data_IF_817798703103
#
_entry.id   IF_817798703103
#
_cell.length_a   1.000
_cell.length_b   1.000
_cell.length_c   1.000
_cell.angle_alpha   90.00
_cell.angle_beta   90.00
_cell.angle_gamma   90.00
#
_symmetry.space_group_name_H-M   'P 1'
#
loop_
_entity.id
_entity.type
_entity.pdbx_description
1 polymer ?
#
# COMPACT_ATOMS: atom_id res chain seq x y z
N UNK A 1 6.88 -3.69 43.76
CA UNK A 1 7.71 -2.97 44.29
C UNK A 1 7.89 -1.62 43.27
N UNK A 2 7.15 -0.31 43.97
CA UNK A 2 7.03 0.64 43.36
C UNK A 2 7.91 1.51 42.60
N UNK A 3 7.59 2.06 41.38
CA UNK A 3 8.23 2.76 40.71
C UNK A 3 7.43 4.24 41.23
N UNK A 4 8.55 5.45 40.78
CA UNK A 4 7.90 6.93 41.38
C UNK A 4 7.09 7.02 40.13
N UNK A 5 5.90 8.00 41.10
CA UNK A 5 4.72 8.45 39.69
C UNK A 5 5.37 9.65 39.62
N UNK A 6 5.29 10.31 38.18
CA UNK A 6 5.51 11.40 37.38
C UNK A 6 4.87 12.23 37.53
N UNK A 7 5.16 13.37 38.35
CA UNK A 7 3.82 14.57 38.23
C UNK A 7 3.75 15.53 37.26
N UNK A 8 2.58 15.31 36.71
CA UNK A 8 2.41 15.89 35.46
C UNK A 8 0.50 15.71 35.46
N UNK A 9 -0.26 16.75 35.89
CA UNK A 9 -2.08 16.98 35.68
C UNK A 9 -1.91 17.34 34.50
N UNK A 10 -2.36 17.07 33.69
CA UNK A 10 -2.76 16.82 32.37
C UNK A 10 -2.75 15.65 31.48
N UNK A 11 -3.80 15.56 31.04
CA UNK A 11 -4.23 14.40 29.74
C UNK A 11 -3.21 14.63 28.80
N UNK A 12 -1.99 13.64 29.09
CA UNK A 12 -1.28 13.59 27.71
C UNK A 12 -1.64 12.26 27.50
N UNK A 13 -2.38 12.56 26.32
CA UNK A 13 -2.51 11.35 24.96
C UNK A 13 -1.47 10.24 24.98
N UNK A 14 -1.40 8.89 26.08
CA UNK A 14 -0.10 8.57 25.83
C UNK A 14 -0.70 7.40 24.93
N UNK A 15 0.16 8.07 23.82
CA UNK A 15 0.79 7.41 22.41
C UNK A 15 1.47 5.98 22.64
N UNK A 16 0.58 5.04 22.07
CA UNK A 16 0.62 3.49 22.27
C UNK A 16 2.38 2.96 21.67
N UNK A 17 2.93 2.05 22.13
CA UNK A 17 4.07 1.58 21.38
C UNK A 17 3.48 1.29 19.82
N UNK A 18 2.80 1.06 19.37
CA UNK A 18 1.98 0.96 18.30
C UNK A 18 2.26 2.27 16.76
N UNK A 19 1.41 3.21 17.74
CA UNK A 19 1.16 4.46 16.96
C UNK A 19 2.82 5.60 16.22
N UNK A 20 3.77 4.98 17.35
CA UNK A 20 5.02 6.27 16.81
C UNK A 20 6.11 5.52 16.02
N UNK A 21 6.55 5.29 14.76
CA UNK A 21 7.76 4.77 14.11
C UNK A 21 8.73 5.98 13.83
N UNK A 22 9.67 5.43 14.31
CA UNK A 22 11.19 6.27 13.75
C UNK A 22 12.20 5.31 13.08
N UNK A 23 12.12 6.00 11.79
CA UNK A 23 13.45 5.63 10.91
C UNK A 23 14.41 6.31 10.92
N UNK A 24 15.52 5.42 11.94
CA UNK A 24 16.94 5.72 11.84
C UNK A 24 17.96 4.67 11.45
N UNK A 25 18.96 5.89 11.37
CA UNK A 25 20.55 5.45 10.95
C UNK A 25 22.08 5.84 11.34
N UNK A 26 22.36 6.44 10.46
CA UNK A 26 23.78 6.85 10.87
C UNK A 26 23.60 8.30 11.44
N UNK A 27 22.49 9.08 11.09
CA UNK A 27 22.36 10.49 11.62
C UNK A 27 22.58 10.40 13.15
N UNK A 28 21.56 9.63 14.34
CA UNK A 28 21.25 9.58 15.40
C UNK A 28 21.51 7.82 16.14
N UNK A 29 22.06 8.01 17.31
CA UNK A 29 22.11 6.80 17.71
C UNK A 29 20.92 6.26 18.56
N UNK A 30 20.64 5.15 18.60
CA UNK A 30 19.35 4.18 19.00
C UNK A 30 19.16 4.78 20.17
N UNK A 31 20.09 4.65 21.24
CA UNK A 31 19.91 4.84 22.28
C UNK A 31 19.50 6.32 23.05
N UNK A 32 19.86 7.18 22.35
CA UNK A 32 19.07 8.48 22.00
C UNK A 32 17.89 8.78 22.44
N UNK A 33 17.75 7.88 20.64
CA UNK A 33 15.44 8.02 20.40
C UNK A 33 14.86 6.92 21.68
N UNK A 34 15.21 5.77 21.88
CA UNK A 34 14.88 5.05 23.00
C UNK A 34 14.84 5.90 24.73
N UNK A 35 15.92 6.98 24.94
CA UNK A 35 15.61 7.25 26.20
C UNK A 35 14.77 8.68 26.09
N UNK A 36 14.45 9.26 24.58
CA UNK A 36 13.40 10.18 24.45
C UNK A 36 11.91 10.03 24.62
N UNK A 37 12.10 8.60 23.41
CA UNK A 37 11.07 8.35 23.20
C UNK A 37 10.44 7.04 23.33
N UNK A 38 10.42 6.41 24.48
CA UNK A 38 10.81 4.96 25.00
C UNK A 38 9.63 4.20 24.73
N UNK A 39 8.58 4.52 24.17
CA UNK A 39 7.30 4.23 23.45
C UNK A 39 7.39 3.95 21.77
N UNK A 40 8.53 4.46 21.77
CA UNK A 40 9.02 4.36 19.76
C UNK A 40 8.81 3.46 19.35
N UNK A 41 8.71 2.80 17.96
CA UNK A 41 9.38 1.97 17.44
C UNK A 41 9.92 2.06 16.82
N UNK A 42 11.12 1.83 16.67
CA UNK A 42 12.70 2.58 15.67
C UNK A 42 12.98 1.18 14.95
N UNK A 43 13.22 1.57 13.51
CA UNK A 43 13.22 0.75 12.25
C UNK A 43 14.21 1.55 11.96
N UNK A 44 15.08 0.54 10.97
CA UNK A 44 16.44 0.75 10.13
C UNK A 44 16.20 1.87 9.20
N UNK A 45 16.80 2.82 8.25
CA UNK A 45 16.70 3.65 7.14
C UNK A 45 15.63 3.11 6.30
N UNK A 46 14.51 4.21 5.98
CA UNK A 46 13.28 3.77 5.26
C UNK A 46 14.26 3.55 3.78
N UNK A 47 13.24 2.54 3.39
CA UNK A 47 13.17 2.19 1.71
C UNK A 47 12.00 2.10 1.62
N UNK A 48 11.74 2.14 0.01
CA UNK A 48 10.64 1.98 -0.58
C UNK A 48 9.64 0.89 -0.07
N UNK A 49 8.51 1.45 -0.40
CA UNK A 49 7.08 0.25 0.41
C UNK A 49 7.34 0.72 1.84
N UNK A 50 7.86 0.50 2.54
CA UNK A 50 8.00 0.48 4.12
C UNK A 50 6.89 1.20 4.55
N UNK A 51 6.88 2.38 4.40
CA UNK A 51 5.65 2.91 4.72
C UNK A 51 4.64 2.71 4.58
N UNK A 52 4.07 2.52 2.94
CA UNK A 52 3.04 1.74 3.08
C UNK A 52 2.51 0.31 3.48
N UNK A 53 3.45 -0.28 3.70
CA UNK A 53 3.73 -1.72 4.47
C UNK A 53 3.00 -1.50 6.03
N UNK A 54 3.63 -0.19 6.86
CA UNK A 54 3.19 0.08 7.94
C UNK A 54 1.70 0.35 8.48
N UNK A 55 1.38 1.57 7.60
CA UNK A 55 0.17 1.94 7.81
C UNK A 55 -0.53 0.75 7.24
N UNK A 56 -0.54 -0.07 6.54
CA UNK A 56 -1.31 -1.12 6.36
C UNK A 56 -1.95 -1.79 7.24
N UNK A 57 -0.49 -2.22 7.90
CA UNK A 57 -0.56 -3.57 9.00
C UNK A 57 -1.07 -3.44 10.57
N UNK A 58 -0.15 -1.53 10.56
CA UNK A 58 0.06 -1.78 12.09
C UNK A 58 -1.34 0.38 12.60
N UNK A 59 -1.41 0.12 13.14
CA UNK A 59 -2.57 1.72 13.98
C UNK A 59 -1.72 2.22 14.18
N UNK A 60 -0.75 3.68 13.26
CA UNK A 60 0.14 3.90 13.46
C UNK A 60 -0.61 5.74 12.96
N UNK A 61 0.01 6.69 14.16
CA UNK A 61 -0.59 7.87 14.49
C UNK A 61 0.58 9.17 13.65
N UNK A 62 2.36 8.18 13.86
CA UNK A 62 3.25 9.40 13.90
C UNK A 62 4.21 8.47 13.24
N UNK A 63 4.60 9.22 12.15
CA UNK A 63 6.16 8.32 11.46
C UNK A 63 7.20 9.25 11.45
N UNK A 64 8.23 9.41 12.33
CA UNK A 64 9.78 10.18 12.09
C UNK A 64 11.02 10.07 11.26
N UNK A 65 10.75 10.02 10.06
CA UNK A 65 11.89 9.94 8.88
C UNK A 65 12.96 10.80 9.52
N UNK A 66 14.01 10.85 9.79
CA UNK A 66 15.60 10.64 10.11
C UNK A 66 16.38 10.41 9.03
N UNK A 67 16.48 8.77 8.77
CA UNK A 67 17.27 8.58 7.66
C UNK A 67 16.40 7.26 6.93
N UNK A 68 16.88 7.24 5.51
CA UNK A 68 16.70 6.88 4.25
C UNK A 68 17.30 6.27 3.88
N UNK A 69 17.21 4.99 3.35
CA UNK A 69 17.99 4.10 2.07
C UNK A 69 18.34 5.04 0.80
N UNK A 70 19.43 4.71 0.05
CA UNK A 70 19.74 5.60 -1.37
C UNK A 70 21.15 4.84 -1.86
N UNK A 71 20.97 4.98 -3.22
CA UNK A 71 21.78 4.39 -3.62
C UNK A 71 21.20 2.78 -3.75
N UNK A 72 21.63 2.20 -2.69
CA UNK A 72 21.93 0.82 -2.66
C UNK A 72 19.94 0.13 -2.83
N UNK A 73 19.46 0.54 -2.43
CA UNK A 73 18.00 0.61 -2.73
C UNK A 73 17.03 1.35 -3.19
N UNK A 74 15.87 1.32 -3.59
CA UNK A 74 14.74 2.27 -4.15
C UNK A 74 14.50 3.40 -2.54
N UNK A 75 14.57 4.46 -2.91
CA UNK A 75 14.52 5.02 -2.26
C UNK A 75 13.00 5.45 -1.68
N UNK A 76 12.43 5.81 -0.60
CA UNK A 76 11.08 6.17 -0.17
C UNK A 76 10.16 6.71 -1.32
N UNK A 77 9.13 6.49 -1.66
CA UNK A 77 8.04 7.39 -2.38
C UNK A 77 7.55 8.45 -1.97
N UNK A 78 7.32 9.37 -2.84
CA UNK A 78 6.46 10.91 -2.68
C UNK A 78 5.45 10.18 -2.19
N UNK A 79 4.61 9.56 -3.09
CA UNK A 79 3.05 8.70 -2.90
C UNK A 79 3.04 7.73 -1.65
N UNK A 80 4.03 7.38 -0.96
CA UNK A 80 3.98 6.36 -0.41
C UNK A 80 3.46 7.61 0.96
N UNK A 81 4.31 8.52 1.41
CA UNK A 81 4.29 9.63 2.52
C UNK A 81 2.87 10.46 2.36
N UNK A 82 2.70 10.51 0.82
CA UNK A 82 1.19 11.37 0.84
C UNK A 82 0.57 10.46 0.98
N UNK A 83 0.00 9.28 0.76
CA UNK A 83 -0.98 8.28 1.36
C UNK A 83 -1.18 8.04 2.90
N UNK A 84 0.17 7.95 3.65
CA UNK A 84 -0.29 8.18 4.74
C UNK A 84 -0.45 9.28 5.53
N UNK A 85 -0.71 10.69 4.81
CA UNK A 85 -1.11 11.94 5.11
C UNK A 85 -2.16 11.87 5.41
N UNK A 86 -2.89 11.15 3.69
CA UNK A 86 -3.70 11.26 3.50
C UNK A 86 -4.59 10.28 4.71
N UNK A 87 -4.16 9.54 4.87
CA UNK A 87 -4.58 8.07 6.17
C UNK A 87 -4.74 9.24 7.43
N UNK A 88 -4.21 10.55 7.96
CA UNK A 88 -4.55 11.02 8.95
C UNK A 88 -3.32 10.57 10.02
N UNK A 89 -2.30 10.08 9.19
CA UNK A 89 -0.94 9.92 9.98
C UNK A 89 0.19 11.44 10.00
N UNK A 90 0.66 11.35 11.21
CA UNK A 90 1.94 12.85 11.34
C UNK A 90 2.95 11.64 10.71
N UNK A 91 3.11 12.80 9.73
CA UNK A 91 5.11 12.75 9.15
C UNK A 91 5.74 13.55 9.02
N UNK A 92 7.03 13.43 9.99
CA UNK A 92 7.57 14.50 10.51
C UNK A 92 9.19 13.69 9.59
N UNK A 93 10.06 14.82 9.06
CA UNK A 93 10.99 14.91 8.55
C UNK A 93 12.03 15.58 8.85
N UNK A 94 13.54 15.08 8.66
CA UNK A 94 14.58 15.58 9.46
C UNK A 94 15.54 15.44 9.46
N UNK A 95 16.93 15.99 8.98
CA UNK A 95 18.53 15.53 9.10
C UNK A 95 18.73 14.80 7.42
N UNK A 96 18.05 13.78 7.31
CA UNK A 96 18.91 13.44 6.02
C UNK A 96 17.74 13.19 4.90
N UNK A 97 17.43 11.80 4.14
CA UNK A 97 16.21 11.86 3.72
C UNK A 97 14.80 12.17 4.07
N UNK A 98 14.67 12.32 5.63
CA UNK A 98 13.89 13.08 6.11
C UNK A 98 13.60 14.40 5.91
N UNK A 99 14.41 14.79 5.90
CA UNK A 99 14.59 16.50 5.89
C UNK A 99 14.33 17.23 4.37
N UNK A 100 14.88 16.04 3.27
CA UNK A 100 14.82 16.15 1.59
C UNK A 100 13.25 15.89 1.55
N UNK A 101 12.69 14.92 1.87
CA UNK A 101 10.95 14.42 1.69
C UNK A 101 10.21 15.83 2.73
N UNK A 102 10.61 15.92 3.25
CA UNK A 102 9.65 17.12 3.86
C UNK A 102 9.81 18.67 3.19
N UNK A 103 10.98 18.79 2.35
CA UNK A 103 11.55 19.85 1.63
C UNK A 103 10.41 19.95 0.34
N UNK A 104 10.37 18.72 -0.22
CA UNK A 104 9.24 18.62 -1.37
C UNK A 104 7.62 17.98 -0.55
N UNK A 105 7.37 17.92 0.28
CA UNK A 105 5.71 17.43 0.99
C UNK A 105 5.25 18.44 2.20
N UNK A 106 6.49 19.53 2.33
CA UNK A 106 5.83 20.21 3.75
C UNK A 106 4.35 20.87 3.29
N UNK A 107 4.31 21.33 1.89
CA UNK A 107 3.13 21.77 1.35
C UNK A 107 2.01 20.91 1.40
N UNK A 108 2.37 19.66 1.57
CA UNK A 108 0.84 18.52 1.26
C UNK A 108 0.72 18.01 2.86
N UNK A 109 1.27 18.66 3.98
CA UNK A 109 1.16 18.43 5.22
C UNK A 109 2.38 18.04 6.18
N UNK A 110 3.58 17.30 5.51
CA UNK A 110 4.69 16.70 5.86
C UNK A 110 5.27 17.72 6.85
N UNK A 111 5.98 17.72 7.97
CA UNK A 111 6.39 18.27 8.88
C UNK A 111 7.51 18.26 8.92
N UNK A 112 8.51 19.44 8.66
CA UNK A 112 10.25 19.13 8.19
C UNK A 112 10.94 19.93 9.61
N UNK A 113 12.02 19.57 10.38
CA UNK A 113 12.03 19.83 11.37
C UNK A 113 13.43 20.57 11.11
N UNK A 114 14.54 21.30 11.61
CA UNK A 114 15.64 21.72 11.91
C UNK A 114 16.65 22.25 10.35
N UNK A 115 17.79 22.45 10.35
CA UNK A 115 18.61 23.58 9.48
C UNK A 115 18.63 22.92 8.01
N UNK A 116 18.63 21.35 8.08
CA UNK A 116 19.14 20.94 6.68
C UNK A 116 17.73 20.89 5.96
N UNK A 117 16.34 20.82 6.63
CA UNK A 117 15.27 20.89 6.10
C UNK A 117 15.20 22.61 5.74
N UNK A 118 15.45 23.45 6.23
CA UNK A 118 15.14 24.60 5.83
C UNK A 118 15.96 24.98 4.74
N UNK A 119 17.21 24.48 4.82
CA UNK A 119 17.95 24.40 3.16
C UNK A 119 17.62 24.57 2.07
N UNK A 120 16.96 22.65 2.45
CA UNK A 120 16.42 21.99 0.63
C UNK A 120 14.91 22.99 0.81
N UNK A 121 14.05 23.48 1.42
CA UNK A 121 12.80 24.18 1.22
C UNK A 121 13.32 25.38 0.95
N UNK A 122 13.70 26.19 1.50
CA UNK A 122 14.51 27.66 0.77
C UNK A 122 15.45 27.22 -0.09
N UNK A 123 15.62 26.08 -0.98
CA UNK A 123 16.05 25.56 -2.70
C UNK A 123 17.93 26.45 -2.24
N UNK A 124 18.19 26.52 -1.41
CA UNK A 124 19.88 26.82 -1.21
C UNK A 124 20.85 25.29 -1.72
N UNK A 125 19.83 24.22 -1.50
CA UNK A 125 20.36 23.12 -1.71
C UNK A 125 19.22 22.58 -2.64
N UNK A 126 19.72 21.56 -3.52
CA UNK A 126 18.94 20.66 -4.43
C UNK A 126 19.25 19.51 -4.54
N UNK A 127 20.51 18.64 -4.44
CA UNK A 127 21.38 17.72 -4.47
C UNK A 127 20.97 16.56 -3.15
N UNK A 128 20.58 15.18 -3.56
CA UNK A 128 20.11 14.67 -2.70
C UNK A 128 21.94 14.32 -2.11
N UNK A 129 22.80 14.35 -3.06
CA UNK A 129 24.08 13.77 -2.51
C UNK A 129 24.59 14.70 -1.07
N UNK A 130 24.06 15.69 -1.18
CA UNK A 130 24.27 16.90 0.17
C UNK A 130 23.83 16.15 1.54
N UNK A 131 23.62 15.76 1.54
CA UNK A 131 22.94 14.47 2.64
C UNK A 131 23.44 12.87 3.11
N UNK A 132 23.67 12.53 1.98
CA UNK A 132 24.59 11.17 1.41
C UNK A 132 25.38 10.93 2.20
N UNK A 133 25.46 10.00 2.59
CA UNK A 133 26.92 9.68 3.49
C UNK A 133 26.67 7.91 3.37
N UNK A 134 28.08 7.26 3.06
CA UNK A 134 28.77 6.08 3.28
C UNK A 134 28.70 5.44 4.53
N UNK A 135 28.07 4.55 5.51
CA UNK A 135 28.40 4.25 6.76
C UNK A 135 28.29 2.82 6.48
N UNK A 136 29.24 2.36 7.83
CA UNK A 136 29.71 0.80 8.11
C UNK A 136 28.59 0.20 8.09
N UNK A 137 28.71 -1.56 8.10
CA UNK A 137 27.34 -2.07 8.54
C UNK A 137 26.88 -1.26 9.63
N UNK A 138 24.97 -2.07 10.11
CA UNK A 138 23.97 -1.81 10.49
C UNK A 138 24.68 -1.74 12.11
N UNK A 139 25.33 -2.47 12.39
CA UNK A 139 25.89 -3.03 14.13
C UNK A 139 26.64 -1.48 14.27
N UNK A 140 27.01 -0.78 13.72
CA UNK A 140 27.86 0.62 13.86
C UNK A 140 27.79 2.01 13.66
N UNK A 141 26.36 2.02 12.17
CA UNK A 141 26.11 2.86 11.87
C UNK A 141 27.08 4.37 11.93
N UNK A 142 28.85 3.93 11.27
CA UNK A 142 29.87 5.22 12.16
C UNK A 142 29.68 5.77 10.62
N UNK A 143 29.85 7.06 10.25
CA UNK A 143 29.66 7.37 8.48
C UNK A 143 31.44 7.51 8.05
N UNK A 144 31.28 6.91 7.26
CA UNK A 144 32.43 6.89 6.74
C UNK A 144 33.26 7.81 5.46
N UNK A 145 32.11 8.61 5.39
CA UNK A 145 32.43 9.83 4.23
C UNK A 145 31.78 11.10 5.43
N UNK A 146 31.39 12.25 4.97
CA UNK A 146 31.32 13.70 4.94
C UNK A 146 29.96 13.97 4.29
N UNK A 147 29.11 14.49 5.23
CA UNK A 147 27.81 15.25 4.53
C UNK A 147 28.07 16.38 4.06
N UNK A 148 28.39 16.52 3.00
CA UNK A 148 28.22 18.11 2.00
C UNK A 148 27.74 19.11 3.49
N UNK A 149 26.32 18.74 3.29
CA UNK A 149 25.30 19.97 4.16
C UNK A 149 25.45 19.99 5.29
N UNK A 150 26.91 19.70 6.33
CA UNK A 150 27.38 19.76 7.16
C UNK A 150 28.18 20.97 7.06
N UNK A 151 29.02 20.72 6.12
CA UNK A 151 29.84 21.70 5.55
C UNK A 151 29.29 23.32 5.35
N UNK A 152 28.21 22.98 4.14
CA UNK A 152 28.15 24.36 3.52
C UNK A 152 27.33 25.12 4.49
N UNK A 153 26.18 24.44 5.13
CA UNK A 153 25.98 25.12 6.34
C UNK A 153 26.83 25.34 7.57
N UNK A 154 27.96 25.11 7.80
CA UNK A 154 28.88 25.95 8.89
C UNK A 154 29.87 27.26 8.12
N UNK A 155 29.72 26.68 6.95
CA UNK A 155 30.51 27.94 6.08
C UNK A 155 29.34 29.07 5.45
N UNK A 156 28.35 29.09 5.54
CA UNK A 156 27.54 29.79 5.12
C UNK A 156 26.99 31.49 6.57
N UNK A 157 26.92 30.21 7.44
CA UNK A 157 26.55 30.77 8.79
C UNK A 157 27.79 31.43 9.39
N UNK A 158 29.12 31.05 8.97
CA UNK A 158 30.15 31.61 9.47
C UNK A 158 30.99 32.58 8.86
N UNK A 159 30.95 32.72 7.74
CA UNK A 159 31.93 33.63 6.83
C UNK A 159 31.27 35.11 7.56
N UNK A 160 29.98 35.63 7.98
CA UNK A 160 30.07 37.15 8.07
C UNK A 160 30.40 37.23 9.62
N UNK A 161 30.71 36.21 10.30
CA UNK A 161 31.58 36.31 11.69
C UNK A 161 32.70 37.12 11.89
N UNK A 162 33.05 38.18 12.08
CA UNK A 162 34.32 38.99 12.62
C UNK A 162 35.47 37.69 13.09
N UNK A 163 36.69 37.59 11.99
CA UNK A 163 37.58 36.90 12.52
C UNK A 163 37.76 35.76 12.35
N UNK A 164 36.57 35.21 11.47
CA UNK A 164 36.32 33.67 11.47
C UNK A 164 37.60 33.04 10.37
N UNK A 165 37.68 31.97 10.27
CA UNK A 165 39.54 31.57 10.17
C UNK A 165 39.51 31.46 8.55
N UNK A 166 38.58 30.94 7.76
CA UNK A 166 38.28 30.59 6.37
C UNK A 166 38.18 31.85 6.22
N UNK A 167 38.26 32.29 4.32
CA UNK A 167 37.73 33.29 4.32
C UNK A 167 36.99 33.10 3.36
N UNK A 168 36.18 33.80 2.57
CA UNK A 168 35.01 33.62 1.11
C UNK A 168 35.89 32.87 0.08
N UNK A 169 36.82 32.74 -0.24
CA UNK A 169 37.83 32.53 -1.55
C UNK A 169 37.68 30.89 -1.02
N UNK A 170 38.44 31.06 -0.19
CA UNK A 170 38.84 29.53 0.97
C UNK A 170 37.49 28.79 0.99
N UNK A 171 36.59 29.17 1.20
CA UNK A 171 35.24 28.63 1.29
C UNK A 171 34.25 28.37 0.01
N UNK A 172 34.73 29.09 -0.77
CA UNK A 172 34.18 28.77 -1.96
C UNK A 172 34.88 27.55 -3.03
N UNK A 173 36.44 27.21 -2.73
CA UNK A 173 37.38 26.36 -2.98
C UNK A 173 36.72 25.08 -2.17
N UNK A 174 36.66 25.02 -1.12
CA UNK A 174 36.14 24.08 -0.18
C UNK A 174 34.80 23.33 -1.07
N UNK A 175 34.28 24.33 -0.95
CA UNK A 175 32.67 23.49 -1.67
C UNK A 175 32.49 23.33 -3.04
N UNK A 176 33.51 23.52 -3.72
CA UNK A 176 33.97 23.34 -5.07
C UNK A 176 34.64 21.81 -5.08
N UNK A 177 35.57 21.60 -4.25
CA UNK A 177 36.55 20.68 -4.18
C UNK A 177 35.65 19.43 -3.76
N UNK A 178 34.31 19.55 -2.80
CA UNK A 178 33.23 18.67 -2.13
C UNK A 178 32.30 17.98 -3.29
N UNK A 179 31.92 19.21 -4.51
CA UNK A 179 31.10 19.08 -5.45
C UNK A 179 31.94 18.19 -6.11
N UNK A 180 33.12 18.64 -6.46
CA UNK A 180 33.90 17.40 -7.44
C UNK A 180 33.92 15.95 -7.03
N UNK A 181 33.92 15.50 -5.44
CA UNK A 181 34.45 13.92 -4.91
C UNK A 181 32.57 14.03 -4.82
N UNK A 182 32.82 12.82 -5.56
CA UNK A 182 31.29 11.80 -5.16
C UNK A 182 30.90 11.63 -3.90
N UNK A 183 29.60 11.45 -3.31
CA UNK A 183 29.37 11.10 -2.08
C UNK A 183 29.90 9.72 -1.51
N UNK A 184 30.21 8.96 -2.25
CA UNK A 184 30.54 8.09 -1.66
C UNK A 184 32.43 7.76 -1.36
N UNK A 185 33.25 9.00 -1.76
CA UNK A 185 34.41 9.14 -1.48
C UNK A 185 34.90 10.45 -1.18
N UNK A 186 33.82 11.39 -0.28
CA UNK A 186 33.64 12.23 -0.09
C UNK A 186 34.35 11.98 1.23
N UNK A 187 35.87 11.91 1.27
CA UNK A 187 36.73 12.56 2.86
C UNK A 187 37.31 13.28 2.93
N UNK A 188 38.11 13.34 4.15
CA UNK A 188 38.80 14.87 4.52
C UNK A 188 40.09 14.73 3.53
N UNK A 189 40.18 13.10 3.67
CA UNK A 189 41.64 13.16 2.33
C UNK A 189 41.48 13.48 1.38
N UNK A 190 40.56 12.94 0.38
CA UNK A 190 40.25 13.11 -0.28
C UNK A 190 39.94 14.67 -0.53
N UNK A 191 39.01 15.69 0.47
CA UNK A 191 39.18 16.90 0.40
C UNK A 191 40.35 17.46 0.48
N UNK A 192 41.40 17.29 0.96
CA UNK A 192 42.89 17.44 1.22
C UNK A 192 43.64 17.71 -0.14
N UNK A 193 43.04 16.59 -1.13
CA UNK A 193 44.17 16.20 -1.85
C UNK A 193 43.28 16.69 -3.33
N UNK A 194 41.98 17.17 -3.36
CA UNK A 194 41.59 18.07 -3.88
C UNK A 194 42.10 19.88 -3.85
N UNK A 195 42.01 20.15 -2.29
CA UNK A 195 42.69 21.68 -2.10
C UNK A 195 44.06 21.77 -2.34
N UNK A 196 44.85 20.99 -2.01
CA UNK A 196 46.21 21.41 -2.35
C UNK A 196 46.76 21.66 -3.93
N UNK A 197 45.47 20.97 -4.75
CA UNK A 197 45.81 22.33 -6.30
C UNK A 197 45.65 23.52 -6.45
N UNK A 198 45.15 24.33 -5.37
CA UNK A 198 45.07 25.95 -5.28
C UNK A 198 45.42 26.54 -4.01
N UNK A 199 45.89 25.56 -3.08
CA UNK A 199 46.30 26.13 -1.70
C UNK A 199 47.66 25.47 -1.61
N UNK A 200 48.64 25.78 -0.66
CA UNK A 200 49.76 25.48 -0.13
C UNK A 200 49.31 24.09 0.89
N UNK A 201 50.04 23.54 1.48
CA UNK A 201 50.12 22.68 1.76
C UNK A 201 49.81 22.43 3.09
N UNK A 202 50.73 23.71 3.89
CA UNK A 202 50.54 24.08 5.13
C UNK A 202 48.62 24.61 5.45
N UNK A 203 48.57 25.49 4.49
CA UNK A 203 47.26 26.37 4.59
C UNK A 203 46.11 25.15 4.43
N UNK A 204 46.22 24.19 3.66
CA UNK A 204 45.30 22.91 3.50
C UNK A 204 44.96 22.36 4.95
N UNK A 205 46.49 22.04 5.23
CA UNK A 205 46.39 21.03 6.84
C UNK A 205 45.60 21.82 7.98
N UNK A 206 46.00 23.59 7.57
CA UNK A 206 45.60 24.22 8.82
C UNK A 206 43.34 23.95 8.76
N UNK A 207 43.06 24.38 7.19
CA UNK A 207 41.73 24.51 7.23
C UNK A 207 40.69 23.08 7.51
N UNK A 208 41.81 21.85 7.19
CA UNK A 208 40.92 20.48 7.66
C UNK A 208 41.33 20.20 8.87
N UNK A 209 42.03 20.38 9.74
CA UNK A 209 42.68 20.46 10.86
C UNK A 209 40.86 21.18 11.68
N UNK A 210 40.97 22.65 11.63
CA UNK A 210 39.99 23.47 11.60
C UNK A 210 38.24 22.72 10.90
N UNK A 211 38.18 22.48 10.34
CA UNK A 211 36.87 21.76 9.79
C UNK A 211 36.50 20.54 10.69
N UNK A 212 37.47 19.44 10.67
CA UNK A 212 37.45 18.72 11.17
C UNK A 212 36.72 18.37 13.18
N UNK A 213 37.37 19.68 13.43
CA UNK A 213 37.24 19.70 15.10
C UNK A 213 35.67 20.82 15.31
N UNK A 214 35.14 22.04 14.37
CA UNK A 214 34.64 22.85 14.85
C UNK A 214 33.31 23.21 14.02
N UNK A 215 32.84 21.60 13.11
CA UNK A 215 31.64 21.30 11.85
C UNK A 215 31.24 20.86 13.17
N UNK A 216 30.17 21.24 12.90
CA UNK A 216 28.71 20.59 13.94
C UNK A 216 28.34 19.83 13.05
N UNK A 217 27.79 18.57 13.56
CA UNK A 217 26.61 17.74 12.97
C UNK A 217 25.84 18.31 13.07
N UNK A 218 25.48 18.74 12.24
CA UNK A 218 23.94 19.14 11.99
C UNK A 218 22.67 18.47 11.28
N UNK A 219 22.96 17.31 11.05
CA UNK A 219 22.20 16.20 11.04
C UNK A 219 21.60 15.61 12.45
N UNK A 220 22.76 15.25 13.16
CA UNK A 220 22.41 14.96 14.27
C UNK A 220 21.52 16.01 15.24
N UNK A 221 22.33 17.26 14.96
CA UNK A 221 21.00 18.40 16.10
C UNK A 221 19.60 18.21 15.64
N UNK A 222 19.55 18.26 14.23
CA UNK A 222 18.34 18.37 13.20
C UNK A 222 17.27 17.66 13.90
N UNK A 223 18.12 15.56 14.14
CA UNK A 223 17.31 14.70 14.54
C UNK A 223 17.11 15.15 15.77
N UNK A 224 17.80 15.66 17.34
CA UNK A 224 17.57 15.52 18.24
C UNK A 224 16.31 16.07 18.60
N UNK A 225 16.41 17.87 17.78
CA UNK A 225 15.59 18.43 17.81
C UNK A 225 14.04 17.98 17.38
N UNK A 226 14.19 17.02 16.57
CA UNK A 226 12.72 16.87 16.27
C UNK A 226 12.42 15.60 16.65
N UNK A 227 13.13 14.66 17.54
CA UNK A 227 12.87 13.83 18.56
C UNK A 227 12.40 14.67 19.85
N UNK A 228 12.78 15.75 20.16
CA UNK A 228 12.25 16.87 21.05
C UNK A 228 10.56 17.61 21.08
N UNK A 229 11.03 17.60 19.77
CA UNK A 229 9.41 18.42 18.74
C UNK A 229 8.25 17.00 19.35
N UNK A 230 8.45 15.88 18.84
CA UNK A 230 7.51 14.98 19.46
C UNK A 230 7.66 14.43 20.53
N UNK A 231 8.42 14.79 21.68
CA UNK A 231 8.36 14.46 22.98
C UNK A 231 7.25 15.42 23.33
N UNK A 232 7.52 16.74 23.19
CA UNK A 232 6.82 18.00 23.67
C UNK A 232 5.09 17.49 23.23
N UNK A 233 4.74 17.30 22.67
CA UNK A 233 3.65 16.71 21.78
C UNK A 233 2.51 17.89 21.19
N UNK A 234 3.90 18.75 20.29
CA UNK A 234 3.72 19.97 19.99
C UNK A 234 2.99 19.16 18.65
N UNK A 235 2.12 17.93 18.44
CA UNK A 235 1.88 17.73 16.55
C UNK A 235 1.02 18.59 16.85
N UNK A 236 0.32 18.86 15.61
CA UNK A 236 -1.62 19.20 14.93
C UNK A 236 -1.67 18.03 14.36
N UNK A 237 -2.46 18.32 14.46
CA UNK A 237 -3.40 17.02 13.47
C UNK A 237 -3.52 17.34 11.47
N UNK A 238 -3.03 16.45 10.86
CA UNK A 238 -2.95 16.83 9.47
C UNK A 238 -4.26 17.01 8.93
N UNK A 239 -3.90 18.07 8.23
CA UNK A 239 -5.66 18.68 7.37
C UNK A 239 -5.74 17.75 6.03
N UNK A 240 -6.51 16.44 6.40
CA UNK A 240 -6.52 15.55 5.47
C UNK A 240 -7.91 16.20 4.28
N UNK A 241 -8.32 16.79 4.50
CA UNK A 241 -9.30 17.48 3.57
C UNK A 241 -8.57 18.35 2.46
N UNK A 242 -7.38 18.79 2.41
CA UNK A 242 -6.60 19.82 1.20
C UNK A 242 -5.68 18.46 0.46
N UNK A 243 -5.92 17.75 1.13
CA UNK A 243 -4.99 16.76 0.36
C UNK A 243 -5.65 15.60 -0.01
N UNK A 244 -6.96 15.35 0.03
CA UNK A 244 -7.72 14.11 -0.05
C UNK A 244 -7.71 13.72 -1.73
N UNK A 245 -7.91 14.69 -2.23
CA UNK A 245 -7.97 14.61 -3.91
C UNK A 245 -6.81 14.60 -5.06
N UNK A 246 -5.79 14.31 -3.61
CA UNK A 246 -4.22 13.83 -4.62
C UNK A 246 -4.04 12.76 -5.52
N UNK A 247 -4.00 12.26 -6.84
CA UNK A 247 -4.02 11.17 -7.18
C UNK A 247 -2.75 10.51 -6.98
N UNK A 248 -2.83 9.63 -6.34
CA UNK A 248 -1.07 8.75 -5.94
C UNK A 248 -0.97 7.61 -7.20
N UNK A 249 -1.58 7.98 -8.09
CA UNK A 249 -1.26 7.44 -9.52
C UNK A 249 -1.86 5.56 -9.68
N UNK A 250 -1.76 5.06 -10.55
CA UNK A 250 -1.69 3.49 -11.07
C UNK A 250 -0.20 2.99 -10.49
N UNK A 251 0.68 3.32 -10.64
CA UNK A 251 1.70 3.09 -10.37
C UNK A 251 2.05 2.54 -8.63
N UNK A 252 1.37 3.33 -7.68
CA UNK A 252 1.31 3.26 -6.23
C UNK A 252 0.25 1.90 -5.90
N UNK A 253 -0.63 1.90 -6.68
CA UNK A 253 -1.85 1.10 -6.40
C UNK A 253 -1.29 -0.34 -6.99
N UNK A 254 -0.74 -0.30 -7.93
CA UNK A 254 0.05 -1.59 -8.27
C UNK A 254 1.01 -1.90 -7.21
N UNK A 255 1.89 -1.06 -7.29
CA UNK A 255 2.39 -1.80 -5.94
C UNK A 255 2.27 -1.91 -5.05
N UNK A 256 1.80 -1.30 -4.28
CA UNK A 256 0.83 -1.95 -2.69
C UNK A 256 0.37 -3.13 -2.50
N UNK A 257 -0.74 -3.44 -3.93
CA UNK A 257 -1.47 -4.95 -4.68
C UNK A 257 -0.13 -5.63 -4.24
N UNK A 258 0.69 -5.20 -5.23
CA UNK A 258 1.56 -6.82 -5.44
C UNK A 258 2.71 -6.64 -4.23
N UNK A 259 3.02 -6.00 -3.37
CA UNK A 259 4.59 -6.22 -2.81
C UNK A 259 3.41 -6.19 -1.04
N UNK A 260 2.72 -6.21 -0.40
CA UNK A 260 2.34 -6.11 0.79
C UNK A 260 2.11 -7.47 1.11
N UNK A 261 2.37 -7.88 2.33
CA UNK A 261 2.30 -9.44 2.99
C UNK A 261 1.14 -9.26 3.37
N UNK A 262 0.75 -10.75 3.12
CA UNK A 262 -0.45 -11.65 3.22
C UNK A 262 0.10 -11.73 5.06
N UNK A 263 -1.10 -11.54 6.45
CA UNK A 263 -1.19 -11.73 7.69
C UNK A 263 -1.33 -13.05 8.16
N UNK A 264 -0.85 -13.48 8.54
CA UNK A 264 -1.24 -15.03 8.82
C UNK A 264 -0.46 -16.16 8.26
N UNK A 265 -0.33 -17.44 8.65
CA UNK A 265 0.30 -18.76 8.35
C UNK A 265 1.06 -18.33 6.97
N UNK A 266 0.27 -17.47 6.10
CA UNK A 266 0.58 -17.25 4.66
C UNK A 266 1.70 -16.40 4.15
N UNK A 267 2.20 -15.35 5.55
CA UNK A 267 2.81 -14.48 5.80
C UNK A 267 3.83 -13.97 4.84
N UNK A 268 4.50 -15.44 4.39
CA UNK A 268 5.79 -14.93 4.10
C UNK A 268 5.54 -14.95 1.98
N UNK A 269 4.39 -15.16 1.57
CA UNK A 269 4.19 -15.15 0.42
C UNK A 269 3.69 -13.67 -0.07
N UNK A 270 4.47 -13.18 -1.04
CA UNK A 270 3.60 -11.70 -1.42
C UNK A 270 2.66 -12.08 -2.48
N UNK A 271 1.57 -10.99 -2.75
CA UNK A 271 0.95 -11.00 -3.66
C UNK A 271 1.25 -11.71 -5.37
N UNK A 272 2.79 -10.82 -5.31
CA UNK A 272 3.33 -10.43 -6.66
C UNK A 272 3.86 -12.04 -7.05
N UNK A 273 4.61 -12.36 -6.23
CA UNK A 273 5.06 -14.09 -6.06
C UNK A 273 4.00 -14.88 -6.17
N UNK A 274 2.72 -15.23 -5.24
CA UNK A 274 1.65 -15.78 -5.65
C UNK A 274 1.32 -15.46 -7.19
N UNK A 275 1.10 -14.57 -7.57
CA UNK A 275 0.48 -13.88 -8.97
C UNK A 275 2.02 -14.55 -9.92
N UNK A 276 3.21 -14.72 -9.60
CA UNK A 276 4.21 -15.06 -10.97
C UNK A 276 4.09 -16.48 -10.90
N UNK A 277 4.27 -16.80 -9.56
CA UNK A 277 4.21 -18.39 -9.49
C UNK A 277 2.79 -19.23 -10.16
N UNK A 278 1.70 -18.83 -10.17
CA UNK A 278 0.58 -18.86 -10.48
C UNK A 278 0.60 -19.25 -12.17
N UNK A 279 0.69 -17.66 -12.89
CA UNK A 279 1.52 -17.67 -14.35
C UNK A 279 2.46 -18.03 -14.67
N UNK A 280 3.14 -19.34 -14.29
CA UNK A 280 3.71 -20.24 -14.58
C UNK A 280 3.38 -22.04 -14.18
N UNK A 281 2.24 -22.08 -13.29
CA UNK A 281 2.15 -23.42 -12.30
C UNK A 281 0.61 -23.55 -12.99
N UNK A 282 -0.40 -22.81 -12.88
CA UNK A 282 -1.39 -23.12 -13.16
C UNK A 282 -1.95 -22.58 -15.05
N UNK A 283 -2.48 -24.03 -15.15
CA UNK A 283 -3.44 -24.04 -16.29
C UNK A 283 -4.28 -23.29 -16.86
N UNK A 284 -5.20 -22.73 -16.08
CA UNK A 284 -6.29 -21.93 -15.87
C UNK A 284 -5.69 -20.38 -15.67
N UNK A 285 -4.51 -20.04 -15.43
CA UNK A 285 -4.09 -18.64 -15.31
C UNK A 285 -4.53 -17.73 -15.91
N UNK A 286 -4.78 -17.57 -17.09
CA UNK A 286 -4.98 -16.88 -18.46
C UNK A 286 -6.43 -16.42 -18.22
N UNK A 287 -7.75 -17.75 -17.87
CA UNK A 287 -8.70 -17.02 -17.68
C UNK A 287 -8.76 -16.75 -16.24
N UNK A 288 -8.35 -16.74 -15.31
CA UNK A 288 -8.43 -16.19 -13.92
C UNK A 288 -7.64 -14.45 -14.08
N UNK A 289 -6.87 -14.49 -14.72
CA UNK A 289 -5.67 -13.13 -15.13
C UNK A 289 -7.09 -12.30 -15.67
N UNK A 290 -7.54 -12.78 -16.58
CA UNK A 290 -9.23 -11.99 -17.45
C UNK A 290 -9.91 -11.61 -16.60
N UNK A 291 -10.49 -12.51 -15.53
CA UNK A 291 -11.70 -12.39 -14.48
C UNK A 291 -11.18 -11.10 -13.63
N UNK A 292 -9.76 -11.05 -13.26
CA UNK A 292 -9.02 -10.32 -12.76
C UNK A 292 -9.44 -8.75 -13.24
N UNK A 293 -8.86 -8.20 -14.39
CA UNK A 293 -8.99 -7.16 -15.14
C UNK A 293 -10.52 -6.95 -15.08
N UNK A 294 -11.61 -7.93 -15.60
CA UNK A 294 -13.11 -7.63 -15.33
C UNK A 294 -13.89 -7.18 -14.26
N UNK A 295 -12.93 -7.50 -12.88
CA UNK A 295 -13.53 -7.03 -11.59
C UNK A 295 -12.91 -6.34 -11.20
N UNK A 296 -11.72 -5.50 -11.83
CA UNK A 296 -11.07 -4.17 -11.37
C UNK A 296 -11.94 -3.40 -12.05
N UNK A 297 -12.38 -3.54 -13.20
CA UNK A 297 -12.95 -2.84 -13.95
C UNK A 297 -14.56 -2.87 -13.77
N UNK A 298 -15.19 -3.63 -12.95
CA UNK A 298 -16.54 -3.30 -13.00
C UNK A 298 -16.32 -2.44 -11.34
N UNK A 299 -15.47 -2.70 -10.62
CA UNK A 299 -15.53 -1.55 -8.96
C UNK A 299 -15.76 -0.09 -9.61
N UNK A 300 -14.58 -0.33 -10.37
CA UNK A 300 -14.02 1.31 -11.15
C UNK A 300 -15.33 1.56 -12.02
N UNK A 301 -16.34 1.12 -12.89
CA UNK A 301 -17.48 1.47 -12.97
C UNK A 301 -18.42 1.54 -12.17
N UNK A 302 -18.82 0.92 -11.09
CA UNK A 302 -19.39 1.01 -10.11
C UNK A 302 -19.32 2.56 -8.91
N UNK A 303 -18.13 2.68 -8.94
CA UNK A 303 -17.76 3.85 -8.37
C UNK A 303 -18.16 5.39 -9.17
N UNK A 304 -17.64 5.15 -10.52
CA UNK A 304 -17.67 6.40 -11.05
C UNK A 304 -19.39 6.18 -11.69
N UNK A 305 -20.12 5.47 -11.14
CA UNK A 305 -21.49 5.51 -11.50
C UNK A 305 -22.47 5.62 -10.03
N UNK A 306 -21.59 6.07 -9.08
CA UNK A 306 -22.13 6.61 -7.70
C UNK A 306 -22.98 5.85 -6.96
N UNK A 307 -22.09 4.09 -7.62
CA UNK A 307 -22.94 2.58 -6.76
C UNK A 307 -22.64 3.52 -5.52
N UNK A 308 -23.20 2.72 -4.21
CA UNK A 308 -22.42 2.85 -2.75
C UNK A 308 -22.11 1.96 -2.12
N UNK A 309 -21.40 1.77 -1.27
CA UNK A 309 -21.04 0.21 -0.46
C UNK A 309 -22.18 0.65 0.86
N UNK A 310 -23.37 0.34 0.82
CA UNK A 310 -23.84 0.43 2.17
C UNK A 310 -23.36 -0.69 3.41
N UNK A 311 -24.01 -0.24 4.39
CA UNK A 311 -23.90 -1.32 5.58
C UNK A 311 -24.71 -2.20 5.64
N UNK A 312 -25.99 -2.33 4.15
CA UNK A 312 -26.41 -3.50 4.20
C UNK A 312 -25.93 -4.65 3.44
N UNK A 313 -25.20 -3.88 2.30
CA UNK A 313 -24.45 -4.50 1.37
C UNK A 313 -23.43 -5.17 1.95
N UNK A 314 -22.25 -4.37 2.26
CA UNK A 314 -21.81 -5.14 3.33
C UNK A 314 -21.86 -5.93 4.00
N UNK A 315 -22.60 -6.12 4.79
CA UNK A 315 -23.49 -7.01 6.14
C UNK A 315 -23.64 -8.37 5.14
N UNK A 316 -24.30 -7.77 3.60
CA UNK A 316 -24.96 -8.85 3.27
C UNK A 316 -23.89 -9.89 2.32
N UNK A 317 -22.81 -9.33 2.27
CA UNK A 317 -21.61 -9.92 1.34
C UNK A 317 -20.71 -10.92 2.48
N UNK A 318 -21.06 -10.05 3.65
CA UNK A 318 -20.00 -10.44 4.80
C UNK A 318 -20.74 -12.17 5.41
N UNK A 319 -22.28 -12.07 5.30
CA UNK A 319 -22.59 -13.32 5.31
C UNK A 319 -22.73 -14.15 4.68
N UNK A 320 -22.48 -13.96 2.77
CA UNK A 320 -22.35 -14.85 2.01
C UNK A 320 -20.74 -15.20 2.64
N UNK A 321 -19.42 -14.66 2.50
CA UNK A 321 -18.31 -15.27 3.02
C UNK A 321 -18.17 -15.85 3.75
N UNK A 322 -19.35 -16.07 5.10
CA UNK A 322 -19.04 -16.46 6.30
C UNK A 322 -19.69 -17.82 6.10
N UNK A 323 -21.03 -18.17 5.02
CA UNK A 323 -21.30 -18.82 4.58
C UNK A 323 -20.48 -19.87 3.33
N UNK A 324 -19.60 -19.52 3.13
CA UNK A 324 -18.62 -19.82 1.91
C UNK A 324 -17.59 -20.43 2.63
N UNK A 325 -16.96 -19.92 3.46
CA UNK A 325 -15.44 -20.22 4.26
C UNK A 325 -16.30 -21.42 5.22
N UNK A 326 -17.53 -21.46 5.75
CA UNK A 326 -17.61 -22.36 6.94
C UNK A 326 -17.60 -21.65 8.27
N UNK A 327 -17.10 -20.09 8.34
CA UNK A 327 -16.89 -19.55 9.25
C UNK A 327 -18.05 -18.40 9.93
N UNK A 328 -17.54 -17.99 11.27
CA UNK A 328 -18.96 -17.25 11.94
C UNK A 328 -18.31 -15.89 12.85
N UNK A 329 -16.88 -15.48 12.49
CA UNK A 329 -16.94 -14.26 12.89
C UNK A 329 -16.03 -13.94 11.79
N UNK A 330 -15.84 -12.50 12.24
CA UNK A 330 -14.73 -11.51 11.07
C UNK A 330 -13.40 -12.00 11.20
N UNK A 331 -12.59 -12.43 12.81
CA UNK A 331 -11.87 -12.56 12.82
C UNK A 331 -10.89 -13.70 12.31
N UNK A 332 -12.37 -15.01 12.33
CA UNK A 332 -11.80 -16.13 11.63
C UNK A 332 -12.01 -15.78 9.81
N UNK A 333 -13.23 -15.20 9.55
CA UNK A 333 -12.36 -14.94 8.19
C UNK A 333 -11.84 -14.37 7.69
N UNK A 334 -10.73 -12.70 8.60
CA UNK A 334 -9.70 -12.49 7.70
C UNK A 334 -8.54 -13.37 7.54
N UNK A 335 -8.16 -14.15 9.17
CA UNK A 335 -7.29 -15.33 9.01
C UNK A 335 -7.90 -16.32 7.68
N UNK A 336 -8.84 -16.49 7.19
CA UNK A 336 -8.73 -17.64 6.15
C UNK A 336 -8.34 -16.46 4.99
N UNK A 337 -8.75 -15.53 5.04
CA UNK A 337 -8.46 -14.30 3.69
C UNK A 337 -7.04 -14.25 3.48
N UNK A 338 -6.19 -14.21 4.49
CA UNK A 338 -4.75 -13.46 4.76
C UNK A 338 -4.63 -12.37 5.17
N UNK A 339 -6.28 -11.38 5.29
CA UNK A 339 -6.13 -9.80 5.03
C UNK A 339 -6.06 -9.56 6.71
N UNK A 340 -4.85 -8.41 6.94
CA UNK A 340 -5.44 -7.65 7.83
C UNK A 340 -6.80 -6.85 7.88
N UNK A 341 -6.25 -5.99 9.08
CA UNK A 341 -8.37 -5.19 9.29
C UNK A 341 -8.85 -4.72 8.07
N UNK A 342 -7.25 -3.98 7.63
CA UNK A 342 -7.79 -2.17 6.80
C UNK A 342 -7.71 -3.42 5.37
N UNK A 343 -7.03 -4.01 4.48
CA UNK A 343 -7.30 -4.75 3.63
C UNK A 343 -8.28 -5.50 3.54
N UNK A 344 -9.19 -5.93 4.57
CA UNK A 344 -10.21 -6.72 4.69
C UNK A 344 -11.37 -5.81 4.76
N UNK A 345 -11.30 -4.70 5.24
CA UNK A 345 -12.05 -3.70 4.75
C UNK A 345 -12.50 -3.14 3.66
N UNK A 346 -11.21 -3.09 2.87
CA UNK A 346 -11.40 -2.37 1.48
C UNK A 346 -11.74 -3.77 0.54
N UNK A 347 -11.17 -4.91 1.02
CA UNK A 347 -12.12 -5.71 0.40
C UNK A 347 -13.39 -5.99 0.35
N UNK A 348 -14.27 -6.23 1.88
CA UNK A 348 -16.09 -6.33 1.28
C UNK A 348 -16.22 -4.56 0.93
N UNK A 349 -15.56 -3.56 0.96
CA UNK A 349 -16.42 -2.65 0.64
C UNK A 349 -16.02 -2.64 -1.16
N UNK A 350 -15.51 -3.32 -1.80
CA UNK A 350 -15.17 -3.48 -2.95
C UNK A 350 -16.20 -5.07 -3.49
N UNK A 351 -16.36 -5.60 -2.52
CA UNK A 351 -17.27 -6.80 -2.60
C UNK A 351 -18.46 -6.23 -2.99
N UNK A 352 -19.04 -5.19 -1.76
CA UNK A 352 -20.29 -4.55 -1.59
C UNK A 352 -20.56 -3.74 -3.12
N UNK A 353 -19.88 -3.25 -3.47
CA UNK A 353 -19.78 -2.53 -4.99
C UNK A 353 -20.04 -3.43 -5.68
N UNK A 354 -19.53 -4.32 -5.82
CA UNK A 354 -19.81 -5.42 -7.27
C UNK A 354 -21.32 -6.17 -6.76
N UNK A 355 -21.61 -6.38 -5.99
CA UNK A 355 -22.72 -6.84 -4.83
C UNK A 355 -24.12 -5.51 -5.77
N UNK A 356 -23.85 -4.42 -5.37
CA UNK A 356 -24.62 -3.54 -6.05
C UNK A 356 -24.52 -2.94 -7.46
N UNK A 357 -23.29 -3.43 -7.92
CA UNK A 357 -23.23 -3.31 -9.60
C UNK A 357 -24.45 -4.54 -9.80
N UNK A 358 -24.41 -6.21 -9.39
CA UNK A 358 -24.99 -6.52 -9.75
C UNK A 358 -26.37 -6.84 -9.51
N UNK A 359 -26.72 -6.28 -8.74
CA UNK A 359 -28.20 -6.24 -8.13
C UNK A 359 -28.92 -4.89 -9.24
N UNK A 360 -28.02 -3.66 -9.19
CA UNK A 360 -28.78 -2.77 -10.21
C UNK A 360 -29.23 -3.75 -11.39
N UNK A 361 -28.26 -4.41 -12.13
CA UNK A 361 -28.00 -5.43 -13.33
C UNK A 361 -29.40 -6.07 -13.22
N UNK A 362 -29.69 -6.79 -12.56
CA UNK A 362 -30.24 -7.83 -12.13
C UNK A 362 -31.72 -7.51 -11.98
N UNK A 363 -32.07 -6.07 -11.63
CA UNK A 363 -33.38 -5.56 -11.20
C UNK A 363 -33.45 -5.25 -12.51
N UNK A 364 -32.81 -4.60 -13.10
CA UNK A 364 -33.24 -3.25 -15.03
C UNK A 364 -33.99 -4.44 -15.69
N UNK A 365 -32.81 -5.80 -15.79
CA UNK A 365 -32.79 -6.66 -16.62
C UNK A 365 -32.99 -8.07 -16.36
N UNK A 366 -34.05 -8.48 -17.30
CA UNK A 366 -34.58 -10.07 -17.06
C UNK A 366 -33.52 -11.09 -17.63
N UNK A 367 -33.47 -12.40 -17.32
CA UNK A 367 -32.09 -13.46 -17.69
C UNK A 367 -32.43 -13.43 -19.03
N UNK A 368 -33.21 -12.96 -19.69
CA UNK A 368 -32.87 -13.23 -21.69
C UNK A 368 -31.51 -11.92 -21.79
N UNK A 369 -31.57 -10.80 -20.79
CA UNK A 369 -30.30 -10.10 -21.30
C UNK A 369 -29.40 -10.54 -21.30
N UNK A 370 -28.99 -12.22 -20.54
CA UNK A 370 -27.82 -12.32 -20.55
C UNK A 370 -27.24 -13.72 -20.90
N UNK A 371 -28.39 -14.10 -21.39
CA UNK A 371 -28.07 -15.27 -22.57
C UNK A 371 -27.39 -15.26 -23.82
N UNK A 372 -27.40 -13.72 -24.42
CA UNK A 372 -26.36 -13.42 -25.13
C UNK A 372 -25.18 -13.22 -25.20
N UNK A 373 -24.78 -12.64 -24.48
CA UNK A 373 -23.61 -12.38 -23.20
C UNK A 373 -22.59 -13.57 -23.15
N UNK A 374 -23.92 -14.28 -22.37
CA UNK A 374 -22.82 -15.88 -22.05
C UNK A 374 -22.60 -16.33 -23.41
N UNK A 375 -23.74 -16.31 -24.54
CA UNK A 375 -23.31 -17.44 -25.28
C UNK A 375 -22.34 -16.63 -26.31
N UNK A 376 -21.90 -15.02 -26.32
CA UNK A 376 -20.90 -14.37 -26.68
C UNK A 376 -19.26 -15.14 -26.10
N UNK A 377 -19.84 -14.93 -24.90
CA UNK A 377 -18.64 -15.12 -24.14
C UNK A 377 -18.05 -16.47 -24.32
N UNK A 378 -18.79 -17.45 -24.39
CA UNK A 378 -18.32 -18.96 -25.06
C UNK A 378 -17.63 -19.12 -26.22
N UNK A 379 -18.14 -18.02 -27.04
CA UNK A 379 -18.19 -18.17 -28.81
C UNK A 379 -16.31 -17.32 -28.46
N UNK A 380 -16.21 -16.78 -27.83
CA UNK A 380 -14.32 -15.65 -27.52
C UNK A 380 -13.75 -16.54 -27.14
N UNK A 381 -13.98 -17.17 -26.20
CA UNK A 381 -13.12 -18.09 -25.45
C UNK A 381 -13.50 -19.63 -25.97
N UNK A 382 -13.76 -19.92 -27.07
CA UNK A 382 -13.34 -21.02 -28.08
C UNK A 382 -14.78 -21.91 -27.10
N UNK A 383 -15.13 -22.02 -26.17
CA UNK A 383 -15.95 -23.36 -25.32
C UNK A 383 -17.39 -23.17 -25.79
N UNK A 384 -17.75 -22.47 -26.62
CA UNK A 384 -19.23 -22.83 -27.34
C UNK A 384 -19.33 -24.20 -27.95
N UNK A 385 -18.56 -24.59 -28.96
CA UNK A 385 -19.03 -25.90 -29.40
C UNK A 385 -18.61 -26.79 -28.60
N UNK A 386 -17.93 -26.98 -27.86
CA UNK A 386 -17.70 -28.24 -26.41
C UNK A 386 -18.72 -28.08 -25.33
N UNK A 387 -19.63 -27.25 -25.43
CA UNK A 387 -20.25 -26.69 -24.26
C UNK A 387 -22.00 -27.17 -25.14
N UNK A 388 -21.85 -26.60 -26.44
CA UNK A 388 -23.38 -27.28 -27.33
C UNK A 388 -23.62 -29.12 -27.17
N UNK A 389 -22.33 -29.42 -27.52
CA UNK A 389 -22.23 -30.92 -27.19
C UNK A 389 -22.45 -31.50 -26.37
N UNK A 390 -22.08 -30.88 -25.13
CA UNK A 390 -22.62 -31.49 -23.51
C UNK A 390 -23.64 -31.27 -23.08
N UNK A 391 -24.21 -29.86 -23.87
CA UNK A 391 -26.01 -29.85 -23.63
C UNK A 391 -26.25 -30.81 -24.17
N UNK A 392 -26.46 -31.10 -25.53
CA UNK A 392 -26.80 -32.10 -26.37
C UNK A 392 -26.69 -33.75 -25.83
N UNK A 393 -25.53 -34.23 -24.95
CA UNK A 393 -25.57 -35.23 -24.97
C UNK A 393 -26.29 -35.23 -23.20
N UNK A 394 -26.29 -34.10 -22.40
CA UNK A 394 -27.07 -33.97 -21.23
C UNK A 394 -28.71 -34.12 -21.65
N UNK A 395 -29.09 -33.38 -22.58
CA UNK A 395 -30.66 -33.68 -23.25
C UNK A 395 -30.33 -35.29 -23.48
N UNK A 396 -30.15 -35.79 -24.18
CA UNK A 396 -29.94 -37.31 -24.70
C UNK A 396 -29.98 -37.76 -23.38
N UNK A 397 -29.08 -38.04 -22.74
CA UNK A 397 -29.11 -38.77 -21.40
C UNK A 397 -30.42 -38.84 -20.90
N UNK A 398 -31.37 -37.73 -20.45
CA UNK A 398 -32.10 -37.35 -19.80
C UNK A 398 -33.38 -37.91 -20.81
N UNK A 399 -33.38 -37.69 -21.72
CA UNK A 399 -34.41 -38.04 -22.92
C UNK A 399 -35.04 -39.64 -23.01
N UNK A 400 -36.24 -39.78 -22.75
CA UNK A 400 -36.84 -40.71 -22.19
C UNK A 400 -37.33 -41.40 -21.18
N UNK A 401 -36.72 -40.73 -19.52
CA UNK A 401 -36.74 -40.55 -18.41
C UNK A 401 -38.26 -39.90 -18.51
N UNK A 402 -38.85 -40.39 -17.13
CA UNK A 402 -40.38 -40.06 -17.18
C UNK A 402 -40.15 -39.01 -15.73
N UNK A 403 -39.74 -37.77 -16.27
CA UNK A 403 -39.56 -36.30 -15.90
C UNK A 403 -40.91 -35.83 -15.30
N UNK A 404 -41.42 -35.68 -14.41
CA UNK A 404 -42.84 -34.79 -14.03
C UNK A 404 -42.76 -33.79 -14.52
N UNK A 405 -43.93 -33.13 -15.33
CA UNK A 405 -43.93 -32.20 -16.34
C UNK A 405 -44.10 -30.68 -15.71
N UNK A 406 -43.72 -30.64 -13.91
CA UNK A 406 -44.00 -29.32 -13.44
C UNK A 406 -44.85 -28.65 -13.32
N UNK A 407 -46.11 -29.39 -13.01
CA UNK A 407 -47.52 -28.85 -12.99
C UNK A 407 -47.41 -27.91 -11.12
N UNK A 408 -46.02 -28.34 -10.46
CA UNK A 408 -46.32 -27.89 -9.21
C UNK A 408 -46.12 -26.47 -8.77
N UNK A 409 -45.92 -26.12 -7.83
CA UNK A 409 -44.69 -24.73 -7.32
C UNK A 409 -43.74 -24.64 -7.69
N UNK A 410 -42.59 -23.75 -7.55
CA UNK A 410 -41.13 -23.37 -7.54
C UNK A 410 -40.66 -24.31 -7.04
N UNK A 411 -40.78 -24.18 -5.87
CA UNK A 411 -39.77 -25.29 -4.76
C UNK A 411 -40.10 -26.56 -5.33
N UNK A 412 -41.46 -27.21 -5.37
CA UNK A 412 -40.99 -28.57 -6.04
C UNK A 412 -40.77 -28.49 -7.62
N UNK A 413 -40.76 -27.87 -8.74
CA UNK A 413 -40.42 -28.07 -9.51
C UNK A 413 -38.58 -27.84 -9.18
N UNK A 414 -37.87 -26.91 -8.60
CA UNK A 414 -36.74 -26.88 -8.36
C UNK A 414 -35.99 -28.28 -7.63
N UNK A 415 -36.82 -28.92 -6.60
CA UNK A 415 -36.71 -29.98 -6.15
C UNK A 415 -36.41 -31.33 -7.18
N UNK A 416 -37.48 -31.08 -7.95
CA UNK A 416 -36.89 -31.89 -9.18
C UNK A 416 -35.73 -32.22 -10.27
N UNK A 417 -35.33 -30.53 -10.44
CA UNK A 417 -34.05 -30.12 -11.10
C UNK A 417 -33.21 -30.34 -10.35
N UNK A 418 -33.03 -30.50 -8.98
CA UNK A 418 -31.80 -30.51 -7.99
C UNK A 418 -31.80 -32.21 -8.41
N UNK A 419 -32.26 -32.87 -8.48
CA UNK A 419 -32.36 -34.38 -8.42
C UNK A 419 -31.07 -34.99 -9.70
N UNK A 420 -31.03 -33.86 -10.75
CA UNK A 420 -30.37 -33.94 -12.13
C UNK A 420 -29.35 -33.48 -11.97
N UNK A 421 -29.24 -32.02 -11.25
CA UNK A 421 -27.99 -31.07 -11.29
C UNK A 421 -27.38 -31.35 -9.90
N UNK A 422 -26.55 -31.51 -9.45
CA UNK A 422 -25.52 -31.64 -8.43
C UNK A 422 -25.09 -30.59 -8.03
N UNK A 423 -25.22 -29.33 -8.64
CA UNK A 423 -24.03 -28.03 -8.72
C UNK A 423 -25.56 -26.59 -7.94
N UNK A 424 -26.53 -27.03 -7.71
CA UNK A 424 -27.49 -26.33 -7.25
C UNK A 424 -27.71 -25.97 -5.91
N UNK A 425 -27.56 -25.00 -5.24
CA UNK A 425 -27.99 -24.65 -4.05
C UNK A 425 -29.49 -25.19 -3.44
N UNK A 426 -28.82 -25.82 -1.82
CA UNK A 426 -30.45 -26.17 -1.26
C UNK A 426 -31.54 -25.33 -1.63
N UNK A 427 -31.67 -24.22 -1.57
CA UNK A 427 -32.30 -23.44 -1.38
C UNK A 427 -32.61 -22.45 -2.34
N UNK A 428 -33.44 -21.64 -3.32
CA UNK A 428 -33.35 -20.17 -4.20
C UNK A 428 -33.47 -19.21 -3.26
N UNK A 429 -32.31 -18.36 -2.97
CA UNK A 429 -31.54 -17.03 -2.18
C UNK A 429 -31.73 -16.13 -2.97
N UNK A 430 -32.15 -14.91 -3.00
CA UNK A 430 -32.09 -13.59 -3.67
C UNK A 430 -31.06 -13.36 -4.12
N UNK A 431 -29.40 -13.71 -3.74
CA UNK A 431 -28.27 -14.06 -4.23
C UNK A 431 -27.78 -14.59 -5.27
N UNK A 432 -28.82 -15.86 -4.86
CA UNK A 432 -28.43 -17.01 -5.96
C UNK A 432 -28.89 -16.63 -7.94
N UNK A 433 -30.00 -16.09 -6.98
CA UNK A 433 -31.00 -15.14 -8.16
C UNK A 433 -30.14 -13.86 -9.12
N UNK A 434 -29.89 -13.14 -8.07
CA UNK A 434 -28.94 -11.85 -8.27
C UNK A 434 -27.78 -12.56 -9.38
N UNK A 435 -26.52 -13.41 -8.90
CA UNK A 435 -25.91 -14.12 -9.71
C UNK A 435 -26.06 -14.78 -10.89
N UNK A 436 -27.48 -15.00 -11.12
CA UNK A 436 -28.18 -15.54 -12.61
C UNK A 436 -28.80 -14.48 -13.28
N UNK A 437 -28.34 -12.72 -12.61
CA UNK A 437 -28.20 -12.12 -13.60
C UNK A 437 -30.00 -11.79 -13.31
N UNK A 438 -30.83 -11.58 -12.49
CA UNK A 438 -32.36 -11.81 -12.26
C UNK A 438 -32.50 -11.43 -10.83
N UNK A 439 -33.34 -10.65 -9.98
CA UNK A 439 -34.33 -10.54 -9.07
C UNK A 439 -35.70 -11.23 -9.14
N UNK A 440 -36.13 -11.70 -10.42
CA UNK A 440 -37.26 -12.06 -10.66
C UNK A 440 -37.46 -13.53 -10.47
N UNK A 441 -38.09 -14.24 -9.65
CA UNK A 441 -38.37 -15.35 -9.32
C UNK A 441 -39.47 -16.05 -10.28
N UNK A 442 -40.24 -15.57 -10.92
CA UNK A 442 -40.81 -16.22 -11.98
C UNK A 442 -40.21 -16.39 -13.07
N UNK A 443 -38.71 -15.36 -13.28
CA UNK A 443 -37.95 -15.64 -14.40
C UNK A 443 -37.50 -16.96 -14.49
N UNK A 444 -37.00 -17.10 -13.31
CA UNK A 444 -36.12 -18.26 -13.13
C UNK A 444 -36.67 -19.68 -12.98
N UNK A 445 -38.48 -19.45 -12.66
CA UNK A 445 -39.24 -20.53 -12.54
C UNK A 445 -39.83 -20.74 -13.96
N UNK A 446 -39.60 -19.89 -14.69
CA UNK A 446 -40.10 -20.46 -16.33
C UNK A 446 -38.73 -21.00 -16.99
N UNK A 447 -37.57 -20.01 -16.27
CA UNK A 447 -36.51 -21.20 -17.01
C UNK A 447 -36.31 -22.35 -16.75
N UNK A 448 -36.55 -22.73 -15.41
CA UNK A 448 -36.61 -24.25 -14.80
C UNK A 448 -37.64 -25.18 -15.46
N UNK A 449 -39.08 -24.44 -16.06
CA UNK A 449 -39.96 -25.01 -16.75
C UNK A 449 -39.19 -25.20 -18.33
N UNK A 450 -38.73 -24.16 -18.86
CA UNK A 450 -37.89 -24.66 -19.66
C UNK A 450 -36.99 -25.79 -19.85
N UNK A 451 -36.16 -25.69 -19.06
CA UNK A 451 -35.00 -26.87 -18.69
C UNK A 451 -36.06 -28.35 -18.67
N UNK A 452 -36.79 -28.58 -18.01
CA UNK A 452 -38.27 -29.37 -17.63
C UNK A 452 -38.55 -29.51 -19.13
N UNK A 453 -38.91 -29.06 -19.89
CA UNK A 453 -39.99 -29.56 -21.49
C UNK A 453 -38.79 -29.39 -22.09
N UNK A 454 -37.41 -29.11 -22.26
CA UNK A 454 -35.88 -29.79 -23.30
C UNK A 454 -35.76 -31.08 -22.95
N UNK A 455 -35.67 -31.50 -21.69
CA UNK A 455 -35.24 -32.55 -21.05
C UNK A 455 -36.33 -33.99 -21.05
N UNK A 456 -38.30 -33.48 -21.56
CA UNK A 456 -39.10 -34.38 -21.58
C UNK A 456 -39.20 -34.55 -23.17
N UNK A 457 -38.43 -33.55 -23.97
CA UNK A 457 -38.80 -33.57 -25.30
C UNK A 457 -38.24 -34.87 -25.65
N UNK A 458 -38.93 -36.25 -26.59
CA UNK A 458 -38.02 -37.35 -27.02
C UNK A 458 -37.09 -36.66 -28.61
N UNK A 459 -36.15 -37.11 -28.24
CA UNK A 459 -35.47 -36.67 -29.73
C UNK A 459 -36.56 -37.10 -30.83
N UNK A 460 -37.27 -37.03 -31.84
CA UNK A 460 -37.20 -36.98 -33.11
C UNK A 460 -36.43 -37.24 -33.98
N UNK A 461 -35.83 -38.59 -34.12
CA UNK A 461 -35.14 -39.88 -34.76
C UNK A 461 -35.15 -38.45 -36.44
N UNK A 462 -34.13 -37.99 -36.72
CA UNK A 462 -33.17 -37.20 -37.88
C UNK A 462 -32.79 -38.57 -38.52
N UNK A 463 -34.00 -39.46 -38.73
CA UNK A 463 -33.74 -40.73 -39.86
C UNK A 463 -35.13 -40.42 -41.13
N UNK A 464 -35.26 -39.75 -41.59
CA UNK A 464 -35.61 -39.57 -43.30
C UNK A 464 -35.01 -38.89 -44.00
#
# INVERSE_FOLDING_TARGET
DGYPACPCNGDFCMISKSQLIVFAGPSIEKEFIQRKLPYAKILPPVAQGQIAEIISHEDVQTILLIDGLFYQSLSVLHKEIILALQQGVNIVGCSSMGALRAAELHRYGMVGIGRVFEYYRDNFVTGDDEVAVLHEPVELYKNSTIPMINLRIFLEESLDRPGFYITAEEAELLLNALLDIPFSRRTYKELECGLQKELSNIRTQQIINFMQTNVPDYKKLDAMEAIEYIASGSLSDVNTEEIANISLGYSLDAYMSSELHYSGDLSEVTPRQLWVTEMFSNENFQIQSAHSIYRNAAVKYAESHGLVDTERNRAIVTKSLFSFYGCKDIGTLRKILGLHKRAFDEFIKEEALLYALRYAHAHQNFMDGNVKAYCDLLRADGSFASTSLRVAEKQGSLSGKNIPSGTGGIEETYSIIQKYFLHLPDKITKNFLINLGTIHVQCFWRAMKELLFFMSVKKKNRDS
#
